data_IF_649148209605
#
_entry.id   IF_649148209605
#
_cell.length_a   1.000
_cell.length_b   1.000
_cell.length_c   1.000
_cell.angle_alpha   90.00
_cell.angle_beta   90.00
_cell.angle_gamma   90.00
#
_symmetry.space_group_name_H-M   'P 1'
#
loop_
_entity.id
_entity.type
_entity.pdbx_description
1 polymer ?
#
# COMPACT_ATOMS: atom_id res chain seq x y z
N UNK A 1 -51.02 -39.72 11.91
CA UNK A 1 -50.78 -38.26 12.54
C UNK A 1 -49.68 -38.06 11.88
N UNK A 2 -49.18 -37.11 11.29
CA UNK A 2 -48.33 -36.69 9.81
C UNK A 2 -47.42 -36.21 10.07
N UNK A 3 -46.25 -36.32 10.39
CA UNK A 3 -45.32 -35.07 10.56
C UNK A 3 -44.58 -34.62 9.39
N UNK A 4 -44.65 -33.10 9.38
CA UNK A 4 -44.59 -32.55 8.38
C UNK A 4 -42.98 -32.25 8.50
N UNK A 5 -42.09 -32.63 8.21
CA UNK A 5 -40.73 -32.28 8.03
C UNK A 5 -40.25 -30.72 7.10
N UNK A 6 -39.67 -30.23 7.96
CA UNK A 6 -39.16 -28.87 7.72
C UNK A 6 -38.08 -29.15 6.54
N UNK A 7 -37.50 -28.65 5.82
CA UNK A 7 -36.30 -28.86 5.47
C UNK A 7 -35.94 -27.01 5.78
N UNK A 8 -35.15 -27.17 6.18
CA UNK A 8 -34.31 -26.00 6.18
C UNK A 8 -33.23 -26.01 4.83
N UNK A 9 -33.83 -25.11 4.17
CA UNK A 9 -32.35 -24.66 3.39
C UNK A 9 -31.60 -23.44 3.71
N UNK A 10 -30.53 -23.83 4.17
CA UNK A 10 -29.13 -23.39 4.54
C UNK A 10 -28.52 -22.36 3.40
N UNK A 11 -29.12 -20.81 3.64
CA UNK A 11 -28.22 -19.95 2.70
C UNK A 11 -26.65 -20.26 2.78
N UNK A 12 -25.92 -20.38 1.99
CA UNK A 12 -24.45 -20.07 1.92
C UNK A 12 -24.28 -18.87 1.42
N UNK A 13 -24.05 -18.33 2.31
CA UNK A 13 -23.87 -16.17 1.47
C UNK A 13 -22.04 -16.70 0.83
N UNK A 14 -22.35 -16.11 -0.04
CA UNK A 14 -20.81 -15.70 -1.23
C UNK A 14 -20.17 -15.01 -0.01
N UNK A 15 -18.77 -16.10 0.38
CA UNK A 15 -17.85 -15.18 1.24
C UNK A 15 -17.02 -13.94 0.00
N UNK A 16 -17.52 -12.94 0.58
CA UNK A 16 -16.87 -11.93 -0.14
C UNK A 16 -15.20 -12.45 0.10
N UNK A 17 -14.53 -12.47 -0.94
CA UNK A 17 -12.77 -11.96 -0.87
C UNK A 17 -12.18 -10.66 0.05
N UNK A 18 -12.06 -10.30 0.98
CA UNK A 18 -11.23 -9.41 1.59
C UNK A 18 -10.26 -8.86 0.89
N UNK A 19 -10.37 -8.37 0.20
CA UNK A 19 -9.14 -7.01 -0.03
C UNK A 19 -7.54 -7.78 0.16
N UNK A 20 -6.89 -7.74 -0.65
CA UNK A 20 -5.20 -8.40 -0.23
C UNK A 20 -4.63 -6.87 0.16
N UNK A 21 -4.19 -7.31 1.70
CA UNK A 21 -3.32 -6.32 1.79
C UNK A 21 -2.03 -6.17 1.61
N UNK A 22 -1.26 -5.24 1.33
CA UNK A 22 -0.09 -4.31 0.71
C UNK A 22 0.57 -5.39 1.41
N UNK A 23 1.68 -6.37 0.25
CA UNK A 23 2.64 -6.61 0.19
C UNK A 23 4.21 -5.88 0.32
N UNK A 24 4.90 -6.26 1.47
CA UNK A 24 6.57 -5.82 1.36
C UNK A 24 7.25 -6.08 -0.06
N UNK A 25 7.66 -5.17 -0.27
CA UNK A 25 8.50 -5.47 -1.94
C UNK A 25 9.21 -4.25 -2.27
N UNK A 26 10.03 -4.23 -3.14
CA UNK A 26 9.87 -2.75 -4.42
C UNK A 26 8.92 -2.77 -5.74
N UNK A 27 8.85 -2.07 -5.95
CA UNK A 27 7.61 -2.29 -7.57
C UNK A 27 8.36 -0.76 -8.07
N UNK A 28 8.34 -1.71 -9.93
CA UNK A 28 8.90 -1.09 -10.59
C UNK A 28 7.48 -0.18 -11.61
N UNK A 29 7.51 0.81 -11.40
CA UNK A 29 6.84 2.13 -12.37
C UNK A 29 6.92 2.28 -13.58
N UNK A 30 8.10 1.93 -14.04
CA UNK A 30 8.73 2.86 -15.71
C UNK A 30 9.77 3.74 -15.27
N UNK A 31 10.68 3.49 -15.93
CA UNK A 31 11.64 4.51 -16.05
C UNK A 31 12.94 4.54 -15.10
N UNK A 32 12.37 5.85 -14.08
CA UNK A 32 13.64 5.95 -13.12
C UNK A 32 12.53 5.85 -11.34
N UNK A 33 10.86 5.45 -11.45
CA UNK A 33 10.07 5.25 -10.75
C UNK A 33 9.63 4.13 -10.06
N UNK A 34 10.09 4.17 -8.68
CA UNK A 34 10.18 2.69 -7.60
C UNK A 34 9.21 3.39 -6.65
N UNK A 35 8.68 2.70 -6.13
CA UNK A 35 8.10 2.18 -4.58
C UNK A 35 8.54 1.11 -4.02
N UNK A 36 9.19 1.17 -2.57
CA UNK A 36 8.95 0.72 -1.83
C UNK A 36 8.26 0.38 -0.53
N UNK A 37 7.43 -0.84 -0.42
CA UNK A 37 6.79 -0.67 1.33
C UNK A 37 7.43 -1.73 2.20
N UNK A 38 7.67 -1.43 3.13
CA UNK A 38 7.96 -2.08 3.94
C UNK A 38 6.87 -1.79 5.50
N UNK A 39 6.95 -2.86 6.37
CA UNK A 39 6.40 -3.14 7.90
C UNK A 39 7.16 -3.42 8.76
N UNK A 40 6.99 -2.84 10.07
CA UNK A 40 7.24 -3.11 11.00
C UNK A 40 6.16 -3.58 12.44
N UNK A 41 5.60 -4.62 12.57
CA UNK A 41 4.35 -5.02 13.32
C UNK A 41 3.18 -4.63 12.36
N UNK A 42 2.58 -3.68 12.61
CA UNK A 42 1.58 -3.04 12.16
C UNK A 42 1.84 -1.73 11.24
N UNK A 43 2.77 -1.31 11.63
CA UNK A 43 3.16 0.03 10.95
C UNK A 43 3.39 -0.21 9.73
N UNK A 44 2.78 0.58 8.69
CA UNK A 44 3.52 0.62 7.13
C UNK A 44 4.07 2.15 6.68
N UNK A 45 5.14 2.00 5.77
CA UNK A 45 5.51 2.66 5.45
C UNK A 45 6.22 2.49 3.50
N UNK A 46 5.56 3.80 3.38
CA UNK A 46 5.90 4.23 1.81
C UNK A 46 7.31 4.94 1.72
N UNK A 47 8.31 4.37 0.53
CA UNK A 47 9.11 5.01 -0.35
C UNK A 47 9.02 5.22 -1.60
N UNK A 48 8.55 6.31 -2.00
CA UNK A 48 8.57 6.21 -3.74
C UNK A 48 9.92 7.07 -3.73
N UNK A 49 10.51 6.80 -4.98
CA UNK A 49 11.39 7.43 -5.56
C UNK A 49 11.21 7.90 -7.50
N UNK A 50 11.89 8.76 -8.02
CA UNK A 50 11.43 9.07 -9.30
C UNK A 50 12.71 9.87 -9.27
N UNK A 51 13.01 10.49 -10.70
CA UNK A 51 14.36 11.58 -11.20
C UNK A 51 13.82 13.26 -10.48
N UNK A 52 12.86 12.89 -10.05
CA UNK A 52 12.55 13.92 -8.88
C UNK A 52 12.55 14.22 -7.95
N UNK A 53 12.83 13.29 -6.97
CA UNK A 53 13.48 13.08 -5.67
C UNK A 53 12.58 11.87 -5.43
N UNK A 54 12.22 11.83 -3.74
CA UNK A 54 11.89 10.78 -3.19
C UNK A 54 10.77 11.19 -1.63
N UNK A 55 10.31 10.49 -1.82
CA UNK A 55 9.23 10.72 -0.34
C UNK A 55 9.14 9.38 0.65
N UNK A 56 9.19 9.61 1.81
CA UNK A 56 8.86 8.47 2.66
C UNK A 56 7.65 8.94 3.69
N UNK A 57 6.73 8.05 3.42
CA UNK A 57 5.54 8.63 4.55
C UNK A 57 5.03 7.40 4.99
N UNK A 58 4.44 7.57 6.29
CA UNK A 58 3.59 6.41 6.93
C UNK A 58 2.19 5.96 5.98
N UNK A 59 1.87 4.62 5.99
CA UNK A 59 0.86 4.09 5.17
C UNK A 59 -0.57 3.81 6.27
N UNK A 60 -1.54 4.13 5.76
CA UNK A 60 -2.78 3.58 7.09
C UNK A 60 -3.68 3.35 5.87
N UNK A 61 -4.86 2.19 6.20
CA UNK A 61 -6.08 2.00 5.65
C UNK A 61 -6.84 3.12 5.36
N UNK A 62 -7.22 3.31 4.11
CA UNK A 62 -8.66 4.06 3.99
C UNK A 62 -9.65 4.09 4.52
N UNK A 63 -10.32 4.79 5.29
CA UNK A 63 -11.64 4.35 6.04
C UNK A 63 -13.29 4.47 4.74
N UNK A 64 -12.63 4.78 3.86
CA UNK A 64 -13.66 5.18 2.97
C UNK A 64 -13.84 4.16 1.92
N UNK A 65 -12.79 3.34 1.35
CA UNK A 65 -12.41 2.63 0.31
C UNK A 65 -11.87 1.42 0.69
N UNK A 66 -12.71 0.32 0.14
CA UNK A 66 -12.30 -0.93 0.89
C UNK A 66 -11.16 -1.11 0.55
N UNK A 67 -9.97 -1.97 0.88
CA UNK A 67 -8.79 -2.46 0.30
C UNK A 67 -7.53 -0.99 -0.15
N UNK A 68 -8.19 -0.02 -0.08
CA UNK A 68 -7.22 0.59 -0.76
C UNK A 68 -6.37 1.81 0.64
N UNK A 69 -4.96 2.30 0.76
CA UNK A 69 -4.12 2.59 1.85
C UNK A 69 -4.37 3.81 0.95
N UNK A 70 -4.16 5.34 2.16
CA UNK A 70 -3.80 6.30 2.28
C UNK A 70 -2.18 6.56 2.63
N UNK A 71 -1.77 7.56 1.92
CA UNK A 71 -0.22 8.09 2.13
C UNK A 71 0.01 9.16 3.27
N UNK A 72 0.20 9.17 3.78
CA UNK A 72 0.63 10.36 4.63
C UNK A 72 0.70 11.52 4.39
N UNK A 73 -0.12 12.61 4.64
CA UNK A 73 0.03 14.19 3.88
C UNK A 73 -0.12 14.08 2.36
N UNK A 74 -0.45 13.24 1.56
CA UNK A 74 -1.39 13.03 0.37
C UNK A 74 -2.47 12.86 0.51
N UNK A 75 -3.49 14.04 -0.63
CA UNK A 75 -5.12 13.96 -0.15
C UNK A 75 -5.88 12.88 -1.40
N UNK A 76 -4.75 12.68 -2.60
CA UNK A 76 -5.88 12.06 -3.49
C UNK A 76 -5.16 11.48 -4.19
N UNK A 77 -4.31 10.68 -3.56
CA UNK A 77 -3.18 9.55 -3.61
C UNK A 77 -3.58 8.21 -2.93
N UNK A 78 -3.55 6.97 -3.73
CA UNK A 78 -3.55 6.11 -2.92
C UNK A 78 -2.93 4.82 -3.24
N UNK A 79 -2.73 3.48 -2.49
CA UNK A 79 -1.93 2.69 -2.94
C UNK A 79 -3.28 1.15 -2.54
N UNK A 80 -2.91 0.38 -3.81
CA UNK A 80 -4.19 -0.85 -4.11
C UNK A 80 -3.18 -1.88 -4.05
N UNK A 81 -3.48 -2.95 -3.29
CA UNK A 81 -2.68 -4.21 -4.16
C UNK A 81 -3.57 -4.99 -4.59
N UNK A 82 -3.56 -4.88 -6.52
CA UNK A 82 -4.45 -5.65 -7.09
C UNK A 82 -4.19 -7.66 -6.82
N UNK A 83 -3.13 -8.04 -7.01
CA UNK A 83 -2.50 -9.55 -6.37
C UNK A 83 -1.34 -9.21 -6.54
N UNK A 84 -0.68 -10.43 -5.92
CA UNK A 84 1.10 -10.50 -5.44
C UNK A 84 1.83 -9.45 -5.64
N UNK A 85 2.18 -9.10 -7.39
CA UNK A 85 3.12 -8.89 -7.52
C UNK A 85 2.74 -7.52 -8.31
N UNK A 86 1.13 -6.82 -8.50
CA UNK A 86 0.69 -5.61 -9.00
C UNK A 86 0.40 -4.79 -7.83
N UNK A 87 1.13 -3.55 -7.36
CA UNK A 87 0.40 -2.79 -7.01
C UNK A 87 0.18 -0.95 -7.57
N UNK A 88 -0.79 -0.55 -7.05
CA UNK A 88 -2.02 0.12 -8.14
C UNK A 88 -1.05 1.45 -7.07
N UNK A 89 -0.95 2.20 -8.01
CA UNK A 89 -0.36 3.65 -7.26
C UNK A 89 -1.21 5.17 -8.24
N UNK A 90 -1.82 6.00 -7.56
CA UNK A 90 -2.10 7.20 -8.09
C UNK A 90 -3.96 7.69 -7.16
N UNK A 91 -3.93 8.33 -8.10
CA UNK A 91 -5.58 8.89 -7.89
C UNK A 91 -6.49 7.88 -7.83
N UNK A 92 -7.47 7.49 -7.15
CA UNK A 92 -8.39 6.72 -7.57
C UNK A 92 -9.34 6.50 -8.87
N UNK A 93 -9.47 7.40 -9.70
CA UNK A 93 -9.74 7.39 -10.99
C UNK A 93 -8.23 7.39 -12.08
N UNK A 94 -7.13 7.49 -11.90
CA UNK A 94 -5.89 7.21 -12.30
C UNK A 94 -4.81 6.80 -11.86
N UNK A 95 -5.16 5.26 -11.48
CA UNK A 95 -3.95 4.34 -10.90
C UNK A 95 -3.37 3.83 -12.27
N UNK A 96 -1.94 4.01 -12.00
CA UNK A 96 -1.07 2.87 -12.25
C UNK A 96 -0.50 2.32 -11.66
N UNK A 97 0.33 0.89 -13.00
CA UNK A 97 0.58 -0.48 -12.03
C UNK A 97 2.05 -0.08 -11.97
N UNK A 98 2.46 -0.85 -10.86
CA UNK A 98 3.99 -0.78 -10.82
C UNK A 98 3.82 -2.46 -10.08
N UNK A 99 4.90 -3.00 -10.90
CA UNK A 99 4.99 -4.65 -11.07
C UNK A 99 6.35 -4.72 -9.82
N UNK A 100 6.51 -5.99 -8.74
CA UNK A 100 7.12 -6.43 -7.98
C UNK A 100 8.22 -6.43 -8.63
N UNK A 101 9.55 -5.87 -7.95
CA UNK A 101 11.22 -5.82 -8.92
C UNK A 101 11.65 -7.24 -7.98
N UNK A 102 11.47 -8.35 -8.30
CA UNK A 102 12.56 -9.50 -6.89
C UNK A 102 13.63 -9.13 -7.08
N UNK A 103 14.38 -8.55 -7.98
CA UNK A 103 16.03 -8.36 -8.02
C UNK A 103 16.61 -7.51 -7.07
N UNK A 104 15.70 -6.07 -6.62
CA UNK A 104 16.37 -5.07 -6.10
C UNK A 104 16.37 -5.72 -4.79
N UNK A 105 17.46 -5.40 -3.71
CA UNK A 105 17.32 -5.58 -2.23
C UNK A 105 16.34 -4.46 -1.88
N UNK A 106 16.21 -4.88 -0.83
CA UNK A 106 15.20 -3.90 0.07
C UNK A 106 15.99 -3.21 1.02
N UNK A 107 17.12 -2.33 0.70
CA UNK A 107 17.56 -1.75 1.54
C UNK A 107 16.75 -1.05 2.29
N UNK A 108 17.07 -0.69 3.96
CA UNK A 108 16.46 0.11 4.27
C UNK A 108 16.64 1.53 4.59
N UNK A 109 16.40 2.81 4.24
CA UNK A 109 17.35 3.90 4.11
C UNK A 109 16.92 3.97 5.47
N UNK A 110 17.56 5.15 6.29
CA UNK A 110 17.62 5.81 7.50
C UNK A 110 16.24 6.93 7.95
N UNK A 111 15.84 7.31 6.74
CA UNK A 111 14.43 7.49 6.64
C UNK A 111 13.57 6.72 6.59
N UNK A 112 13.35 5.66 5.91
CA UNK A 112 12.44 4.92 5.39
C UNK A 112 12.84 3.64 7.38
N UNK A 113 13.83 3.35 7.89
CA UNK A 113 13.73 2.95 9.49
C UNK A 113 13.04 3.65 10.69
N UNK A 114 13.51 5.98 10.43
CA UNK A 114 12.80 6.39 11.02
C UNK A 114 10.74 5.95 11.22
N UNK A 115 10.75 5.96 9.50
CA UNK A 115 8.62 5.99 9.74
C UNK A 115 7.92 4.83 10.31
N UNK A 116 9.63 3.41 10.29
CA UNK A 116 8.79 2.38 10.81
C UNK A 116 9.17 2.24 12.54
N UNK A 117 9.49 2.96 12.74
CA UNK A 117 9.94 3.25 14.13
C UNK A 117 8.78 4.27 15.09
N UNK A 118 8.52 5.30 14.04
CA UNK A 118 7.68 6.83 14.47
C UNK A 118 5.87 5.60 14.80
N UNK A 119 5.55 6.13 16.17
CA UNK A 119 4.09 6.20 16.39
C UNK A 119 3.25 7.02 16.11
N UNK A 120 3.49 7.99 15.50
CA UNK A 120 3.06 9.42 14.80
C UNK A 120 2.99 9.28 13.13
N UNK A 121 2.01 10.26 12.39
CA UNK A 121 2.10 10.64 11.33
C UNK A 121 3.21 10.78 10.94
N UNK A 122 3.98 9.92 9.61
CA UNK A 122 4.98 10.29 9.14
C UNK A 122 5.32 10.40 7.70
N UNK A 123 6.03 11.88 7.33
CA UNK A 123 6.41 12.15 6.15
C UNK A 123 7.61 13.29 5.89
N UNK A 124 8.21 12.50 4.78
CA UNK A 124 9.49 13.29 4.43
C UNK A 124 9.40 13.23 3.01
N UNK A 125 9.79 14.69 2.43
CA UNK A 125 10.18 14.71 1.36
C UNK A 125 11.71 15.14 0.87
N UNK A 126 12.37 14.81 -0.60
CA UNK A 126 13.48 15.01 -0.85
C UNK A 126 13.68 15.44 -1.88
N UNK A 127 14.45 16.68 -2.63
CA UNK A 127 14.58 16.46 -3.99
C UNK A 127 15.61 15.70 -4.66
N UNK A 128 15.76 15.78 -6.16
CA UNK A 128 16.69 14.99 -6.57
C UNK A 128 18.21 15.22 -6.19
N UNK A 129 18.24 15.74 -5.20
CA UNK A 129 20.09 15.57 -4.71
C UNK A 129 20.13 15.00 -3.53
N UNK A 130 18.84 14.34 -2.67
CA UNK A 130 18.56 13.61 -1.54
C UNK A 130 18.40 14.93 -0.85
N UNK A 131 18.43 16.07 -0.75
CA UNK A 131 18.29 17.15 0.72
C UNK A 131 16.62 17.05 0.65
N UNK A 132 16.63 16.98 2.18
CA UNK A 132 15.33 17.21 2.39
C UNK A 132 14.55 18.54 2.38
N UNK A 133 13.32 18.64 1.81
CA UNK A 133 12.26 19.56 1.33
C UNK A 133 11.83 19.25 2.58
N UNK A 134 10.96 21.00 2.64
CA UNK A 134 9.60 20.87 3.91
C UNK A 134 8.65 21.69 3.00
#
# INVERSE_FOLDING_TARGET
MTVAAVIVSSVSLPAFASPLPLQKGIYYGGGSRYIQIAAKGARLCFHGYSGRGATVASITPDPGLEGFYRINGWTDTVLYQQDLKTLLFGSTNNLLPYEADDNLSQDISGSLQQCLESNTPFQRRFDARGRLIH
#
